data_IF_235376224527
#
_entry.id   IF_235376224527
#
_cell.length_a   1.000
_cell.length_b   1.000
_cell.length_c   1.000
_cell.angle_alpha   90.00
_cell.angle_beta   90.00
_cell.angle_gamma   90.00
#
_symmetry.space_group_name_H-M   'P 1'
#
loop_
_entity.id
_entity.type
_entity.pdbx_description
1 polymer ?
#
# COMPACT_ATOMS: atom_id res chain seq x y z
N UNK A 1 13.65 -2.48 -39.61
CA UNK A 1 14.52 -2.94 -38.25
C UNK A 1 13.77 -2.37 -37.30
N UNK A 2 13.04 -2.24 -36.20
CA UNK A 2 12.01 -2.09 -35.45
C UNK A 2 13.50 -1.41 -34.54
N UNK A 3 13.04 0.14 -34.16
CA UNK A 3 14.03 0.88 -32.98
C UNK A 3 14.05 0.19 -32.13
N UNK A 4 13.75 -1.21 -31.34
CA UNK A 4 14.09 -1.35 -29.83
C UNK A 4 14.75 -2.82 -30.46
N UNK A 5 15.12 -3.19 -31.46
CA UNK A 5 15.94 -4.22 -31.79
C UNK A 5 17.24 -3.93 -32.18
N UNK A 6 16.89 -2.98 -32.94
CA UNK A 6 18.85 -1.81 -33.01
C UNK A 6 19.20 -1.40 -31.83
N UNK A 7 18.46 -1.07 -30.96
CA UNK A 7 18.67 -0.48 -29.88
C UNK A 7 19.34 -1.55 -28.58
N UNK A 8 18.84 -2.77 -28.85
CA UNK A 8 19.04 -3.87 -28.02
C UNK A 8 20.41 -4.13 -28.80
N UNK A 9 20.80 -4.66 -29.77
CA UNK A 9 22.07 -4.95 -30.63
C UNK A 9 23.07 -4.04 -29.90
N UNK A 10 23.38 -2.32 -29.86
CA UNK A 10 24.02 -1.81 -30.07
C UNK A 10 23.98 -1.88 -28.25
N UNK A 11 23.05 -2.34 -27.27
CA UNK A 11 23.32 -2.41 -25.85
C UNK A 11 23.93 -3.70 -25.39
N UNK A 12 23.87 -5.07 -26.61
CA UNK A 12 24.83 -5.92 -26.59
C UNK A 12 26.23 -5.84 -26.95
N UNK A 13 26.31 -5.11 -27.96
CA UNK A 13 27.54 -4.41 -28.77
C UNK A 13 28.51 -4.39 -27.64
N UNK A 14 28.19 -3.18 -26.50
CA UNK A 14 28.51 -2.41 -25.51
C UNK A 14 29.14 -2.86 -24.03
N UNK A 15 28.41 -4.59 -23.86
CA UNK A 15 28.71 -5.30 -22.98
C UNK A 15 27.54 -5.06 -21.85
N UNK A 16 26.54 -3.58 -22.36
CA UNK A 16 25.53 -3.82 -21.29
C UNK A 16 24.21 -4.30 -21.35
N UNK A 17 24.37 -5.32 -21.84
CA UNK A 17 23.01 -6.47 -21.88
C UNK A 17 23.65 -7.98 -21.67
N UNK A 18 23.01 -8.69 -21.13
CA UNK A 18 23.78 -10.09 -21.24
C UNK A 18 23.51 -10.89 -22.73
N UNK A 19 24.42 -11.47 -23.24
CA UNK A 19 24.61 -12.08 -24.51
C UNK A 19 23.31 -12.98 -24.93
N UNK A 20 22.65 -13.30 -24.14
CA UNK A 20 21.88 -14.04 -24.00
C UNK A 20 20.23 -13.72 -23.60
N UNK A 21 20.13 -12.54 -23.51
CA UNK A 21 18.90 -11.88 -22.90
C UNK A 21 17.58 -11.55 -24.19
N UNK A 22 16.53 -12.50 -23.95
CA UNK A 22 15.52 -11.80 -25.06
C UNK A 22 14.50 -10.52 -24.96
N UNK A 23 13.99 -9.93 -25.75
CA UNK A 23 12.90 -8.56 -25.37
C UNK A 23 11.40 -9.40 -24.96
N UNK A 24 10.88 -9.15 -23.83
CA UNK A 24 9.83 -9.90 -23.14
C UNK A 24 8.47 -9.68 -24.25
N UNK A 25 8.62 -8.40 -25.10
CA UNK A 25 7.73 -8.21 -25.31
C UNK A 25 7.50 -8.93 -27.14
N UNK A 26 8.77 -9.35 -27.55
CA UNK A 26 8.88 -10.06 -28.52
C UNK A 26 8.10 -11.90 -28.87
N UNK A 27 7.97 -12.35 -27.68
CA UNK A 27 7.94 -13.43 -27.07
C UNK A 27 6.35 -13.73 -27.29
N UNK A 28 6.16 -15.07 -28.53
CA UNK A 28 5.10 -15.73 -28.03
C UNK A 28 4.39 -16.11 -26.74
N UNK A 29 3.49 -15.71 -26.44
CA UNK A 29 1.85 -16.13 -25.52
C UNK A 29 0.71 -16.99 -25.81
N UNK A 30 0.48 -18.16 -25.02
CA UNK A 30 -0.44 -18.66 -25.43
C UNK A 30 -1.23 -19.32 -24.32
N UNK A 31 -2.18 -18.43 -23.38
CA UNK A 31 -2.42 -19.15 -22.11
C UNK A 31 -2.08 -18.63 -20.94
N UNK A 32 -1.31 -17.57 -21.11
CA UNK A 32 -0.08 -16.96 -20.08
C UNK A 32 1.19 -17.61 -20.15
N UNK A 33 1.47 -18.77 -20.76
CA UNK A 33 2.73 -19.46 -20.94
C UNK A 33 3.15 -18.96 -22.21
N UNK A 34 4.62 -18.37 -21.77
CA UNK A 34 5.48 -17.87 -22.97
C UNK A 34 6.16 -18.59 -23.86
N UNK A 35 6.52 -18.56 -25.07
CA UNK A 35 6.63 -19.76 -25.83
C UNK A 35 8.24 -18.90 -26.43
N UNK A 36 9.28 -19.68 -26.44
CA UNK A 36 10.76 -19.52 -27.83
C UNK A 36 10.05 -19.14 -29.25
N UNK A 37 10.09 -18.54 -29.68
CA UNK A 37 10.07 -18.10 -30.86
C UNK A 37 10.44 -19.29 -32.19
N UNK A 38 11.71 -19.46 -31.21
CA UNK A 38 12.66 -20.02 -32.78
C UNK A 38 12.42 -21.60 -32.73
N UNK A 39 11.95 -21.97 -31.47
CA UNK A 39 11.62 -23.54 -31.24
C UNK A 39 10.05 -24.00 -31.25
N UNK A 40 9.57 -23.35 -30.89
CA UNK A 40 8.12 -23.13 -30.11
C UNK A 40 7.90 -24.08 -28.96
N UNK A 41 8.97 -24.06 -28.20
CA UNK A 41 9.06 -24.99 -26.93
C UNK A 41 8.56 -23.72 -25.64
N UNK A 42 8.03 -24.29 -24.32
CA UNK A 42 7.80 -23.25 -23.81
C UNK A 42 9.53 -22.34 -23.17
N UNK A 43 9.38 -21.18 -23.09
CA UNK A 43 10.57 -20.60 -23.32
C UNK A 43 10.89 -20.56 -21.64
N UNK A 44 12.51 -20.61 -21.33
CA UNK A 44 13.25 -20.59 -20.20
C UNK A 44 14.70 -20.32 -20.15
N UNK A 45 14.54 -19.30 -20.45
CA UNK A 45 15.43 -17.73 -20.74
C UNK A 45 15.46 -16.95 -19.71
N UNK A 46 16.11 -16.09 -19.98
CA UNK A 46 15.95 -14.33 -19.45
C UNK A 46 16.20 -13.36 -20.66
N UNK A 47 14.94 -12.27 -19.73
CA UNK A 47 14.50 -11.78 -20.66
C UNK A 47 14.17 -10.30 -20.01
N UNK A 48 14.38 -9.04 -20.96
CA UNK A 48 14.62 -7.92 -20.29
C UNK A 48 13.77 -7.24 -21.19
N UNK A 49 12.97 -6.25 -20.68
CA UNK A 49 11.90 -5.28 -21.83
C UNK A 49 11.96 -3.40 -21.24
N UNK A 50 12.66 -2.95 -22.23
CA UNK A 50 12.92 -1.49 -22.27
C UNK A 50 11.84 -0.61 -23.04
N UNK A 51 12.23 0.69 -21.70
CA UNK A 51 11.21 1.81 -22.00
C UNK A 51 11.31 2.77 -23.80
N UNK A 52 10.69 3.22 -24.51
CA UNK A 52 11.06 4.10 -25.31
C UNK A 52 12.06 4.76 -25.50
N UNK A 53 13.11 5.75 -24.14
CA UNK A 53 14.04 5.89 -24.17
C UNK A 53 15.12 4.91 -23.93
N UNK A 54 15.04 3.54 -24.28
CA UNK A 54 16.15 2.57 -23.85
C UNK A 54 16.24 2.47 -22.76
N UNK A 55 16.08 2.75 -21.69
CA UNK A 55 16.32 2.39 -20.25
C UNK A 55 15.04 0.94 -19.51
N UNK A 56 16.38 0.37 -19.07
CA UNK A 56 15.63 -1.21 -18.92
C UNK A 56 14.11 -0.63 -18.10
N UNK A 57 13.04 -0.82 -18.71
CA UNK A 57 11.69 -1.67 -18.31
C UNK A 57 11.12 -2.43 -16.60
N UNK A 58 11.95 -3.53 -17.05
CA UNK A 58 11.82 -5.20 -16.21
C UNK A 58 12.95 -5.94 -16.62
N UNK A 59 13.70 -6.81 -16.06
CA UNK A 59 14.27 -8.19 -15.75
C UNK A 59 13.76 -9.07 -14.98
N UNK A 60 14.06 -10.45 -15.68
CA UNK A 60 13.11 -11.48 -15.31
C UNK A 60 13.49 -12.61 -15.80
N UNK A 61 13.21 -13.50 -15.01
CA UNK A 61 13.57 -15.21 -16.16
C UNK A 61 12.36 -16.08 -15.94
N UNK A 62 11.98 -16.77 -17.16
CA UNK A 62 10.58 -17.60 -17.75
C UNK A 62 11.68 -19.12 -17.01
N UNK A 63 11.28 -19.77 -17.01
CA UNK A 63 11.46 -21.53 -16.56
C UNK A 63 10.25 -21.76 -16.77
N UNK A 64 9.99 -22.85 -17.95
CA UNK A 64 8.78 -23.57 -18.84
C UNK A 64 7.81 -22.93 -19.03
N UNK A 65 8.24 -21.34 -19.42
CA UNK A 65 7.11 -21.02 -20.12
C UNK A 65 6.02 -20.06 -18.88
N UNK A 66 6.29 -20.01 -17.54
CA UNK A 66 6.13 -19.06 -16.43
C UNK A 66 8.00 -18.38 -15.79
N UNK A 67 6.58 -17.39 -15.60
CA UNK A 67 7.89 -16.42 -14.68
C UNK A 67 8.24 -17.24 -13.87
N UNK A 68 9.78 -16.98 -13.17
CA UNK A 68 10.37 -17.77 -11.86
C UNK A 68 10.80 -17.50 -11.70
N UNK A 69 11.43 -17.12 -10.41
CA UNK A 69 12.98 -16.56 -9.43
C UNK A 69 12.84 -15.06 -9.53
N UNK A 70 13.72 -14.18 -8.94
CA UNK A 70 13.72 -13.06 -9.12
C UNK A 70 13.63 -11.77 -10.12
N UNK A 71 12.21 -11.31 -10.28
CA UNK A 71 12.32 -10.15 -11.28
C UNK A 71 12.47 -8.77 -10.34
N UNK A 72 12.79 -7.85 -11.16
CA UNK A 72 12.73 -6.34 -11.06
C UNK A 72 12.05 -5.02 -12.21
N UNK A 73 11.41 -4.69 -11.56
CA UNK A 73 11.17 -3.55 -12.92
C UNK A 73 11.70 -2.33 -12.24
N UNK A 74 11.53 -1.62 -13.14
CA UNK A 74 12.08 0.34 -12.83
C UNK A 74 11.03 1.08 -13.62
N UNK A 75 11.28 2.58 -13.29
CA UNK A 75 10.79 3.90 -13.59
C UNK A 75 11.54 4.30 -14.89
N UNK A 76 10.80 4.91 -15.67
CA UNK A 76 11.69 5.32 -16.77
C UNK A 76 12.87 6.56 -16.70
N UNK A 77 12.98 6.62 -15.41
CA UNK A 77 14.20 7.09 -14.86
C UNK A 77 14.89 5.93 -14.47
N UNK A 78 15.11 5.37 -14.61
CA UNK A 78 16.21 4.19 -14.01
C UNK A 78 16.10 3.94 -12.81
N UNK A 79 15.18 4.52 -11.89
CA UNK A 79 15.31 4.08 -10.37
C UNK A 79 14.13 2.37 -10.22
N UNK A 80 14.84 1.79 -9.18
CA UNK A 80 13.86 0.89 -9.08
C UNK A 80 12.06 0.86 -8.67
N UNK A 81 11.70 0.30 -9.08
CA UNK A 81 9.92 0.32 -8.91
C UNK A 81 9.31 -0.88 -7.84
N UNK A 82 10.22 -1.97 -8.27
CA UNK A 82 9.87 -3.22 -7.59
C UNK A 82 10.73 -4.24 -7.82
N UNK A 83 10.83 -4.95 -6.57
CA UNK A 83 12.34 -6.33 -6.65
C UNK A 83 11.04 -8.14 -5.76
N UNK A 84 10.99 -8.96 -6.56
CA UNK A 84 10.79 -9.96 -5.56
C UNK A 84 11.06 -10.95 -6.26
N UNK A 85 10.21 -12.21 -5.57
CA UNK A 85 10.46 -13.75 -6.51
C UNK A 85 8.92 -13.86 -7.18
N UNK A 86 9.54 -14.58 -8.08
CA UNK A 86 7.95 -15.61 -8.80
C UNK A 86 7.82 -17.17 -8.85
N UNK A 87 6.78 -18.09 -8.95
CA UNK A 87 6.97 -19.38 -8.61
C UNK A 87 5.87 -19.30 -9.51
N UNK A 88 6.02 -20.07 -10.61
CA UNK A 88 5.36 -20.54 -11.60
C UNK A 88 4.04 -19.64 -12.10
N UNK A 89 4.41 -18.24 -12.32
CA UNK A 89 3.05 -17.27 -12.58
C UNK A 89 3.63 -17.38 -14.44
N UNK A 90 2.00 -17.49 -14.59
CA UNK A 90 1.45 -16.73 -15.47
C UNK A 90 1.66 -15.28 -16.30
N UNK A 91 1.89 -15.26 -17.29
CA UNK A 91 2.48 -13.69 -18.12
C UNK A 91 1.26 -13.63 -19.08
N UNK A 92 -0.13 -13.24 -18.78
CA UNK A 92 -1.04 -13.24 -19.61
C UNK A 92 -1.05 -11.73 -20.68
N UNK A 93 -0.85 -10.57 -19.75
CA UNK A 93 -0.69 -9.46 -20.91
C UNK A 93 0.77 -9.06 -21.18
N UNK A 94 1.38 -9.98 -20.88
CA UNK A 94 3.09 -9.04 -21.24
C UNK A 94 3.33 -7.84 -20.94
N UNK A 95 3.00 -6.94 -20.27
CA UNK A 95 2.55 -5.51 -20.31
C UNK A 95 2.45 -5.48 -18.52
N UNK A 96 3.21 -4.26 -18.10
CA UNK A 96 3.63 -3.94 -16.67
C UNK A 96 4.26 -5.19 -15.84
N UNK A 97 3.29 -5.30 -14.70
CA UNK A 97 3.87 -6.43 -12.84
C UNK A 97 3.01 -7.33 -13.38
N UNK A 98 3.57 -8.87 -13.19
CA UNK A 98 2.96 -10.07 -13.30
C UNK A 98 2.04 -9.91 -11.93
N UNK A 99 0.83 -10.10 -12.36
CA UNK A 99 0.05 -10.09 -10.66
C UNK A 99 -0.33 -11.24 -10.11
N UNK A 100 0.16 -12.48 -10.54
CA UNK A 100 0.12 -13.40 -9.57
C UNK A 100 1.40 -14.27 -9.04
N UNK A 101 1.37 -15.53 -9.19
CA UNK A 101 2.96 -16.21 -8.70
C UNK A 101 3.92 -15.82 -7.58
N UNK A 102 3.15 -14.39 -6.95
CA UNK A 102 4.48 -13.46 -6.28
C UNK A 102 4.28 -14.45 -4.70
N UNK A 103 5.94 -15.14 -4.49
CA UNK A 103 6.13 -15.89 -3.82
C UNK A 103 7.58 -14.88 -2.73
N UNK A 104 7.38 -14.84 -1.67
CA UNK A 104 8.28 -14.58 -0.78
C UNK A 104 8.74 -13.45 0.00
N UNK A 105 9.74 -12.40 0.01
CA UNK A 105 9.72 -10.84 0.06
C UNK A 105 9.74 -9.69 -1.10
N UNK A 106 9.11 -9.17 -1.25
CA UNK A 106 8.72 -7.91 -2.07
C UNK A 106 9.00 -6.71 -1.17
N UNK A 107 9.83 -5.84 -2.31
CA UNK A 107 10.27 -4.62 -1.93
C UNK A 107 9.55 -3.66 -3.19
N UNK A 108 9.02 -2.85 -2.83
CA UNK A 108 8.75 -1.53 -3.89
C UNK A 108 8.92 -0.14 -3.36
N UNK A 109 9.36 0.60 -4.78
CA UNK A 109 9.77 2.27 -4.29
C UNK A 109 9.00 2.81 -4.58
N UNK A 110 9.41 4.46 -4.44
CA UNK A 110 8.63 5.17 -5.53
C UNK A 110 9.20 5.92 -6.15
N UNK A 111 9.67 6.81 -7.62
CA UNK A 111 9.61 7.23 -8.16
C UNK A 111 11.00 7.88 -7.90
N UNK A 112 11.50 8.62 -6.80
CA UNK A 112 12.29 9.03 -6.10
C UNK A 112 13.31 8.57 -5.44
N UNK A 113 12.95 7.07 -5.27
CA UNK A 113 13.89 5.67 -4.75
C UNK A 113 13.73 5.15 -3.76
N UNK A 114 12.44 6.07 -2.58
CA UNK A 114 12.43 5.79 -1.03
C UNK A 114 11.37 4.63 -1.36
N UNK A 115 11.27 3.82 -0.57
CA UNK A 115 10.83 2.72 0.35
C UNK A 115 9.39 2.94 -0.25
N UNK A 116 8.35 2.35 -0.96
CA UNK A 116 6.95 2.63 -0.74
C UNK A 116 5.79 1.19 -0.09
N UNK A 117 6.47 0.07 -0.14
CA UNK A 117 5.81 -0.72 1.07
C UNK A 117 6.49 -2.21 0.98
N UNK A 118 6.68 -3.27 1.93
CA UNK A 118 7.53 -4.60 1.82
C UNK A 118 6.86 -5.35 2.60
N UNK A 119 6.91 -6.44 2.01
CA UNK A 119 6.34 -7.92 3.18
C UNK A 119 6.70 -8.95 2.09
N UNK A 120 5.48 -10.12 2.66
CA UNK A 120 5.75 -11.75 2.33
C UNK A 120 4.82 -11.64 1.67
N UNK A 121 4.45 -12.51 0.29
CA UNK A 121 3.24 -12.78 -0.40
C UNK A 121 3.48 -13.90 -0.38
N UNK A 122 2.09 -15.13 -0.11
CA UNK A 122 2.19 -16.59 -0.30
C UNK A 122 1.17 -16.61 -1.29
N UNK A 123 1.53 -17.55 -2.06
CA UNK A 123 0.64 -17.85 -3.14
C UNK A 123 -0.27 -16.81 -3.78
N UNK A 124 0.76 -15.67 -4.05
CA UNK A 124 0.48 -14.14 -5.02
C UNK A 124 -0.58 -13.46 -3.83
N UNK A 125 -1.05 -13.83 -2.76
CA UNK A 125 -1.45 -13.06 -1.72
C UNK A 125 -0.61 -12.01 -0.10
N UNK A 126 -1.03 -11.31 0.05
CA UNK A 126 0.22 -10.73 1.01
C UNK A 126 0.07 -11.93 2.31
N UNK A 127 0.85 -12.05 2.48
CA UNK A 127 1.13 -12.65 4.06
C UNK A 127 1.96 -12.38 4.91
N UNK A 128 1.80 -12.60 6.12
CA UNK A 128 2.56 -12.00 7.39
C UNK A 128 2.82 -10.62 7.21
N UNK A 129 3.76 -9.76 7.78
CA UNK A 129 3.62 -8.88 8.13
C UNK A 129 4.64 -7.42 7.14
N UNK A 130 3.50 -6.85 7.06
CA UNK A 130 3.44 -5.96 5.68
C UNK A 130 4.10 -4.26 6.03
N UNK A 131 4.82 -3.34 5.62
CA UNK A 131 5.22 -1.90 5.92
C UNK A 131 5.05 -1.05 5.06
N UNK A 132 4.18 0.12 5.00
CA UNK A 132 4.19 1.15 3.77
C UNK A 132 4.50 2.37 4.76
N UNK A 133 4.87 2.86 3.57
CA UNK A 133 5.99 4.31 3.79
C UNK A 133 5.03 5.50 2.63
N UNK A 134 5.22 6.55 3.69
CA UNK A 134 5.41 7.96 2.43
C UNK A 134 6.43 8.18 1.42
N UNK A 135 5.95 9.02 0.38
CA UNK A 135 6.90 9.33 -0.86
C UNK A 135 8.25 9.84 0.16
N UNK A 136 8.09 10.83 1.59
CA UNK A 136 8.95 11.81 2.01
C UNK A 136 9.83 10.72 3.06
N UNK A 137 9.63 9.20 2.96
CA UNK A 137 10.15 8.48 3.93
C UNK A 137 9.37 8.32 5.28
N UNK A 138 8.65 8.73 5.87
CA UNK A 138 8.29 8.47 6.72
C UNK A 138 7.39 7.10 6.76
N UNK A 139 6.64 6.35 8.06
CA UNK A 139 6.50 5.40 7.97
C UNK A 139 4.46 5.35 7.34
N UNK A 140 3.62 5.18 7.05
CA UNK A 140 2.75 5.40 6.53
C UNK A 140 1.40 4.66 7.24
N UNK A 141 2.04 2.92 6.89
CA UNK A 141 1.49 2.36 8.50
C UNK A 141 1.86 1.02 8.43
N UNK A 142 1.88 0.41 9.17
CA UNK A 142 2.36 -1.62 9.17
C UNK A 142 1.28 -2.43 9.51
N UNK A 143 1.34 -3.58 9.39
CA UNK A 143 -0.22 -4.45 10.07
C UNK A 143 0.43 -5.83 9.57
N UNK A 144 -0.44 -6.67 9.89
CA UNK A 144 -0.25 -8.45 9.72
C UNK A 144 -1.40 -8.79 8.55
N UNK A 145 -1.03 -9.27 7.68
CA UNK A 145 -2.23 -9.81 6.58
C UNK A 145 -2.01 -11.47 6.53
N UNK A 146 -3.26 -12.17 6.70
CA UNK A 146 -3.44 -13.69 6.19
C UNK A 146 -4.29 -13.58 4.71
N UNK A 147 -3.70 -14.53 4.09
CA UNK A 147 -4.27 -14.95 2.62
C UNK A 147 -5.28 -13.26 1.98
N UNK A 148 -3.81 -12.18 1.97
CA UNK A 148 -4.55 -10.97 1.48
C UNK A 148 -5.45 -10.16 2.15
N UNK A 149 -5.97 -10.80 3.39
CA UNK A 149 -6.73 -9.93 4.21
C UNK A 149 -5.80 -9.22 5.46
N UNK A 150 -5.81 -8.12 6.40
CA UNK A 150 -5.86 -7.95 7.33
C UNK A 150 -5.77 -8.76 8.45
N UNK A 151 -5.18 -9.10 9.38
CA UNK A 151 -5.35 -9.65 10.13
C UNK A 151 -4.29 -9.53 11.62
N UNK A 152 -4.81 -9.40 12.25
CA UNK A 152 -3.77 -8.48 13.51
C UNK A 152 -3.85 -7.27 13.70
N UNK A 153 -2.41 -6.77 14.37
CA UNK A 153 -2.67 -5.92 14.83
C UNK A 153 -2.31 -4.68 13.85
N UNK A 154 -3.17 -3.43 13.71
CA UNK A 154 -2.35 -2.35 12.39
C UNK A 154 -2.15 -1.05 13.10
N UNK A 155 -1.32 -0.29 12.77
CA UNK A 155 -0.94 0.61 13.11
C UNK A 155 -0.43 1.70 12.03
N UNK A 156 -1.24 3.16 11.88
CA UNK A 156 -0.74 4.02 11.13
C UNK A 156 -0.57 5.33 11.51
N UNK A 157 0.12 6.12 10.27
CA UNK A 157 0.70 7.61 11.01
C UNK A 157 0.30 8.03 10.35
N UNK A 158 0.74 9.32 10.56
CA UNK A 158 0.36 10.96 9.43
C UNK A 158 2.01 10.63 8.90
N UNK A 159 1.81 11.97 7.81
CA UNK A 159 3.06 12.03 6.88
C UNK A 159 4.06 12.93 7.88
N UNK A 160 3.50 13.54 8.65
CA UNK A 160 4.56 14.36 9.81
C UNK A 160 5.01 13.12 11.14
N UNK A 161 5.02 11.85 11.03
CA UNK A 161 5.16 10.73 11.57
C UNK A 161 4.70 10.49 13.08
N UNK A 162 3.34 11.53 13.74
CA UNK A 162 2.72 11.16 14.52
C UNK A 162 1.73 10.01 14.36
N UNK A 163 1.26 9.18 15.23
CA UNK A 163 0.22 7.95 15.24
C UNK A 163 -1.13 8.74 14.81
N UNK A 164 -1.80 7.74 13.79
CA UNK A 164 -2.80 8.44 13.24
C UNK A 164 -4.12 7.19 14.03
N UNK A 165 -3.95 5.81 13.75
CA UNK A 165 -4.84 4.83 14.20
C UNK A 165 -3.93 3.59 14.96
N UNK A 166 -4.25 2.85 15.80
CA UNK A 166 -4.37 1.60 16.09
C UNK A 166 -5.35 0.78 16.76
N UNK A 167 -5.15 -0.52 16.19
CA UNK A 167 -6.24 -1.51 16.67
C UNK A 167 -5.84 -2.57 16.10
N UNK A 168 -6.68 -3.75 15.96
CA UNK A 168 -6.74 -5.17 15.49
C UNK A 168 -7.65 -5.16 14.42
N UNK A 169 -7.39 -6.57 13.29
CA UNK A 169 -8.23 -6.53 12.39
C UNK A 169 -7.99 -8.08 12.40
N UNK A 170 -9.49 -8.61 12.30
CA UNK A 170 -10.09 -9.79 12.11
C UNK A 170 -10.38 -10.02 10.21
N UNK A 171 -9.77 -10.45 9.35
CA UNK A 171 -10.10 -10.73 8.28
C UNK A 171 -10.77 -9.72 7.30
N UNK A 172 -9.86 -8.07 7.67
CA UNK A 172 -10.57 -7.05 6.98
C UNK A 172 -11.40 -6.21 7.97
N UNK A 173 -12.12 -6.99 9.03
CA UNK A 173 -12.49 -6.06 9.80
C UNK A 173 -12.09 -6.13 11.53
N UNK A 174 -12.91 -4.57 11.62
CA UNK A 174 -12.24 -4.10 13.09
C UNK A 174 -12.53 -4.73 14.08
N UNK A 175 -11.60 -5.14 14.72
CA UNK A 175 -12.12 -6.34 16.16
C UNK A 175 -11.19 -5.47 17.49
N UNK A 176 -11.64 -5.50 18.62
CA UNK A 176 -11.15 -5.11 19.84
C UNK A 176 -11.17 -3.86 20.08
N UNK A 177 -10.09 -3.30 21.21
CA UNK A 177 -10.04 -1.93 21.22
C UNK A 177 -9.28 -0.51 20.09
N UNK A 178 -10.11 0.23 19.60
CA UNK A 178 -9.15 0.92 18.22
C UNK A 178 -8.96 2.46 19.42
N UNK A 179 -8.15 3.14 18.84
CA UNK A 179 -7.76 4.19 19.14
C UNK A 179 -7.13 5.47 17.92
N UNK A 180 -7.79 6.34 17.97
CA UNK A 180 -7.56 7.46 16.89
C UNK A 180 -7.00 8.58 17.39
N UNK A 181 -5.76 9.30 16.99
CA UNK A 181 -5.16 10.47 16.98
C UNK A 181 -5.20 11.75 15.69
N UNK A 182 -5.41 12.94 16.10
CA UNK A 182 -5.14 14.07 15.41
C UNK A 182 -3.72 14.42 14.83
N UNK A 183 -3.25 14.86 13.89
CA UNK A 183 -1.70 14.74 12.70
C UNK A 183 -1.42 15.74 13.98
N UNK A 184 -1.78 16.56 15.22
CA UNK A 184 -0.54 16.52 16.21
C UNK A 184 -0.53 15.70 17.50
N UNK A 185 -1.11 14.68 17.39
CA UNK A 185 -0.74 13.62 18.29
C UNK A 185 -1.91 14.00 19.23
N UNK A 186 -2.45 14.40 19.85
CA UNK A 186 -4.09 14.73 20.46
C UNK A 186 -4.80 13.27 20.23
N UNK A 187 -5.32 12.39 21.46
CA UNK A 187 -6.48 11.33 20.98
C UNK A 187 -7.67 12.37 20.96
N UNK A 188 -8.10 11.35 19.47
CA UNK A 188 -9.48 12.29 18.97
C UNK A 188 -10.56 11.01 19.36
N UNK A 189 -10.56 10.18 19.04
CA UNK A 189 -11.56 8.64 19.63
C UNK A 189 -10.86 7.63 20.18
N UNK A 190 -11.56 6.57 21.13
CA UNK A 190 -11.55 5.36 21.33
C UNK A 190 -12.77 4.50 21.20
N UNK A 191 -12.85 3.19 21.14
CA UNK A 191 -13.75 2.72 21.10
C UNK A 191 -13.74 1.35 20.93
N UNK A 192 -14.43 -0.01 21.09
CA UNK A 192 -14.79 -1.12 20.78
C UNK A 192 -15.30 -1.90 19.57
N UNK A 193 -14.73 -2.70 18.84
CA UNK A 193 -15.33 -3.67 17.82
C UNK A 193 -15.53 -5.12 17.63
N UNK A 194 -16.54 -5.19 17.32
CA UNK A 194 -16.31 -6.76 16.95
C UNK A 194 -17.08 -7.19 15.72
N UNK A 195 -16.18 -8.04 14.82
CA UNK A 195 -16.80 -7.88 13.51
C UNK A 195 -17.17 -6.50 12.79
N UNK A 196 -16.20 -6.03 12.73
CA UNK A 196 -16.38 -4.15 11.90
C UNK A 196 -17.87 -3.37 12.41
N UNK A 197 -18.26 -3.71 13.64
CA UNK A 197 -19.03 -3.32 14.22
C UNK A 197 -18.94 -2.78 15.56
N UNK A 198 -19.09 -1.37 16.34
CA UNK A 198 -18.77 -0.91 17.47
C UNK A 198 -19.79 -1.61 18.95
N UNK A 199 -18.98 -1.44 19.36
CA UNK A 199 -19.92 -2.74 20.36
C UNK A 199 -18.63 -1.88 21.63
N UNK A 200 -20.03 -1.72 22.73
CA UNK A 200 -19.69 -1.05 24.41
C UNK A 200 -19.60 0.56 23.96
N UNK A 201 -18.74 1.06 25.22
CA UNK A 201 -18.76 2.74 25.13
C UNK A 201 -17.29 2.99 24.20
N UNK A 202 -18.12 3.67 23.48
CA UNK A 202 -16.94 4.90 22.35
C UNK A 202 -17.10 6.32 23.22
N UNK A 203 -15.76 6.64 22.98
CA UNK A 203 -15.36 8.66 23.39
C UNK A 203 -14.75 9.49 22.33
N UNK A 204 -15.13 10.33 22.33
CA UNK A 204 -14.36 11.62 21.61
C UNK A 204 -13.82 12.91 22.10
N UNK A 205 -13.03 13.17 21.83
CA UNK A 205 -12.21 14.52 22.68
C UNK A 205 -12.01 15.39 21.10
N UNK A 206 -11.84 16.94 22.03
CA UNK A 206 -11.80 18.02 21.33
C UNK A 206 -10.00 18.21 21.22
N UNK A 207 -9.54 18.67 20.27
CA UNK A 207 -8.09 19.08 20.01
C UNK A 207 -7.05 19.58 21.25
N UNK A 208 -8.51 19.83 22.19
CA UNK A 208 -7.94 20.60 23.75
C UNK A 208 -7.52 19.30 24.79
N UNK A 209 -7.62 18.36 24.66
CA UNK A 209 -8.10 16.83 25.37
C UNK A 209 -9.33 16.91 25.90
N UNK A 210 -9.96 17.87 26.23
CA UNK A 210 -11.59 17.85 27.06
C UNK A 210 -12.01 16.94 26.31
N UNK A 211 -13.01 16.13 26.68
CA UNK A 211 -14.05 15.29 26.29
C UNK A 211 -14.91 15.63 25.69
N UNK A 212 -15.63 15.23 24.41
CA UNK A 212 -16.04 15.86 23.60
C UNK A 212 -17.74 15.45 23.73
N UNK A 213 -17.44 13.88 23.58
CA UNK A 213 -19.00 12.97 23.79
C UNK A 213 -18.47 11.28 24.10
N UNK A 214 -19.48 11.22 24.59
CA UNK A 214 -19.79 9.03 25.04
C UNK A 214 -21.15 8.75 24.47
N UNK A 215 -20.86 7.70 23.76
CA UNK A 215 -22.01 7.05 23.20
C UNK A 215 -21.63 5.39 23.87
N UNK A 216 -22.92 4.93 24.12
CA UNK A 216 -22.92 3.30 24.03
C UNK A 216 -23.43 2.33 22.62
N UNK A 217 -22.50 1.31 22.30
CA UNK A 217 -23.36 0.52 21.45
C UNK A 217 -23.91 -0.73 21.90
N UNK A 218 -24.60 -1.20 20.94
CA UNK A 218 -24.91 -2.69 21.05
C UNK A 218 -25.11 -3.34 19.57
N UNK A 219 -24.33 -4.42 19.02
CA UNK A 219 -24.54 -4.95 17.79
C UNK A 219 -24.30 -3.81 16.92
N UNK A 220 -23.39 -2.96 16.63
CA UNK A 220 -23.20 -1.38 15.99
C UNK A 220 -24.68 -0.39 15.94
N UNK A 221 -25.59 -0.53 16.92
CA UNK A 221 -26.79 0.60 16.94
C UNK A 221 -26.28 1.24 18.14
N UNK A 222 -26.34 2.62 18.14
CA UNK A 222 -26.47 3.20 19.65
C UNK A 222 -27.30 2.76 20.78
N UNK A 223 -27.14 2.45 22.03
CA UNK A 223 -28.09 1.94 22.70
C UNK A 223 -27.65 2.76 24.35
N UNK A 224 -28.61 2.95 24.88
CA UNK A 224 -28.32 3.47 26.18
C UNK A 224 -28.03 5.18 26.59
N UNK A 225 -26.98 5.27 27.15
CA UNK A 225 -26.81 6.47 27.54
C UNK A 225 -26.17 7.24 26.19
N UNK A 226 -26.08 8.36 26.36
CA UNK A 226 -25.38 9.18 25.37
C UNK A 226 -25.06 10.65 26.19
N UNK A 227 -23.64 10.97 26.05
CA UNK A 227 -23.11 12.25 26.66
C UNK A 227 -22.54 13.03 25.83
N UNK A 228 -22.83 14.42 25.65
CA UNK A 228 -21.73 15.28 24.94
C UNK A 228 -21.42 16.62 25.80
N UNK A 229 -20.11 16.99 25.96
CA UNK A 229 -19.52 18.17 26.65
C UNK A 229 -19.31 19.26 25.12
N UNK A 230 -19.96 20.72 25.87
CA UNK A 230 -18.86 21.91 25.07
C UNK A 230 -17.95 21.81 25.14
N UNK A 231 -17.13 21.95 24.47
CA UNK A 231 -15.79 22.64 25.24
C UNK A 231 -15.68 23.94 25.38
N UNK A 232 -14.85 23.57 26.79
CA UNK A 232 -14.67 25.48 27.44
C UNK A 232 -13.55 26.31 26.67
N UNK A 233 -14.20 26.81 25.63
CA UNK A 233 -13.08 27.85 25.22
C UNK A 233 -12.23 28.42 26.24
N UNK A 234 -11.17 28.78 26.15
CA UNK A 234 -10.10 29.79 27.15
C UNK A 234 -10.99 30.52 27.30
N UNK A 235 -11.13 31.26 28.72
CA UNK A 235 -11.87 32.57 28.97
C UNK A 235 -11.31 33.72 28.78
N UNK A 236 -11.88 34.03 27.09
CA UNK A 236 -11.38 35.59 26.85
C UNK A 236 -12.08 36.64 27.84
N UNK A 237 -12.21 37.51 28.37
CA UNK A 237 -12.74 38.46 29.38
C UNK A 237 -12.81 39.36 28.10
N UNK A 238 -14.37 39.33 28.35
CA UNK A 238 -15.71 39.86 27.17
C UNK A 238 -15.11 41.64 27.84
N UNK A 239 -14.65 42.27 27.37
CA UNK A 239 -14.98 43.75 27.32
C UNK A 239 -16.45 44.22 27.22
N UNK A 240 -16.92 44.29 28.32
CA UNK A 240 -18.48 44.70 28.45
C UNK A 240 -18.86 45.90 27.65
N UNK A 241 -17.83 46.77 27.18
CA UNK A 241 -18.30 47.65 26.21
C UNK A 241 -19.13 47.53 25.23
N UNK A 242 -19.10 46.73 24.24
CA UNK A 242 -19.70 46.78 23.28
C UNK A 242 -20.90 46.03 23.45
N UNK A 243 -21.54 45.40 24.41
CA UNK A 243 -22.38 44.63 24.13
C UNK A 243 -24.38 46.15 24.38
N UNK A 244 -24.74 46.04 23.37
CA UNK A 244 -25.73 46.41 23.37
C UNK A 244 -27.39 45.49 23.76
N UNK A 245 -27.99 45.22 24.42
CA UNK A 245 -29.11 44.40 24.73
C UNK A 245 -29.98 44.32 22.85
N UNK A 246 -30.07 43.16 22.41
CA UNK A 246 -31.16 43.51 21.49
C UNK A 246 -32.60 43.25 22.00
N UNK A 247 -33.26 44.21 22.11
CA UNK A 247 -34.39 44.23 22.83
C UNK A 247 -35.24 43.50 21.09
N UNK A 248 -35.76 42.31 21.65
CA UNK A 248 -36.73 41.76 20.35
C UNK A 248 -38.75 42.80 20.82
N UNK A 249 -38.70 43.63 19.93
CA UNK A 249 -40.02 44.00 19.54
C UNK A 249 -40.78 42.99 19.53
N UNK A 250 -42.03 43.03 20.41
CA UNK A 250 -43.29 41.86 20.04
C UNK A 250 -43.96 42.66 19.21
#
# INVERSE_FOLDING_TARGET
MNNKLLLLLILVLNGLFPQNSYIRSTLPIRDGIIFNPDNGRPFSELVTELFDNGQIKLKGRYAGGFANGYWSYFYTNGQMKARGRYYKAHDYKLEGMIEDGRVGKWVYWFKNGTKKMTGIYKNGKMDGNWVFWYQNGYKHSEGRYKSGKLHGTWQSWYANGNIQEIGDYVMDLMDGDWNFWDSIGQLIETGNYQNGRPIGEHSGWYNSGNKKWRVNYHSGKRHGSYASWFEKLPYRPIEWKTWKPIVLRQ
#
